data_IF_279589097778
#
_entry.id   IF_279589097778
#
_cell.length_a   1.000
_cell.length_b   1.000
_cell.length_c   1.000
_cell.angle_alpha   90.00
_cell.angle_beta   90.00
_cell.angle_gamma   90.00
#
_symmetry.space_group_name_H-M   'P 1'
#
loop_
_entity.id
_entity.type
_entity.pdbx_description
1 polymer ?
#
# COMPACT_ATOMS: atom_id res chain seq x y z
N UNK A 1 -19.33 8.28 31.43
CA UNK A 1 -19.25 8.63 30.03
C UNK A 1 -17.88 8.90 29.90
N UNK A 2 -17.28 7.69 28.75
CA UNK A 2 -16.03 8.07 28.57
C UNK A 2 -16.23 8.76 26.97
N UNK A 3 -15.09 9.84 27.34
CA UNK A 3 -14.69 10.44 25.97
C UNK A 3 -14.23 9.61 24.69
N UNK A 4 -15.16 9.43 23.62
CA UNK A 4 -14.73 8.96 22.43
C UNK A 4 -12.96 8.82 22.54
N UNK A 5 -12.25 7.45 22.50
CA UNK A 5 -10.79 8.02 22.44
C UNK A 5 -10.58 9.09 20.63
N UNK A 6 -9.52 9.31 20.86
CA UNK A 6 -8.56 10.02 19.35
C UNK A 6 -8.12 8.66 19.17
N UNK A 7 -8.12 8.48 17.77
CA UNK A 7 -7.76 7.13 17.29
C UNK A 7 -6.91 7.33 15.76
N UNK A 8 -6.08 6.28 15.73
CA UNK A 8 -5.77 6.19 14.15
C UNK A 8 -5.66 4.48 13.57
N UNK A 9 -5.81 4.50 12.59
CA UNK A 9 -5.88 3.13 11.65
C UNK A 9 -5.12 3.59 10.61
N UNK A 10 -3.72 2.86 10.50
CA UNK A 10 -2.78 2.73 9.47
C UNK A 10 -2.57 1.19 8.80
N UNK A 11 -3.13 1.35 7.69
CA UNK A 11 -3.04 -0.13 6.89
C UNK A 11 -1.93 0.25 5.69
N UNK A 12 -1.67 -1.01 5.23
CA UNK A 12 -0.81 -1.48 4.21
C UNK A 12 -1.54 -1.90 3.00
N UNK A 13 -0.29 -2.02 1.70
CA UNK A 13 -1.47 -2.23 0.90
C UNK A 13 -1.76 -3.99 0.80
N UNK A 14 -0.92 -4.57 1.53
CA UNK A 14 -0.91 -6.24 2.18
C UNK A 14 -2.11 -5.97 2.99
N UNK A 15 -2.77 -5.38 3.60
CA UNK A 15 -3.67 -5.38 4.73
C UNK A 15 -5.41 -5.27 3.96
N UNK A 16 -4.86 -4.55 2.59
CA UNK A 16 -6.72 -4.37 1.81
C UNK A 16 -6.63 -5.73 1.70
N UNK A 17 -5.28 -6.33 0.86
CA UNK A 17 -5.07 -7.74 0.38
C UNK A 17 -5.54 -8.76 1.18
N UNK A 18 -5.00 -9.16 2.43
CA UNK A 18 -4.85 -10.03 3.14
C UNK A 18 -5.82 -9.86 4.35
N UNK A 19 -6.33 -8.97 4.83
CA UNK A 19 -7.10 -8.49 6.00
C UNK A 19 -8.77 -7.79 5.59
N UNK A 20 -8.84 -7.35 4.27
CA UNK A 20 -9.78 -6.82 3.99
C UNK A 20 -9.99 -5.51 4.80
N UNK A 21 -8.85 -4.46 4.56
CA UNK A 21 -9.05 -3.17 5.60
C UNK A 21 -9.99 -2.42 4.81
N UNK A 22 -10.31 -2.53 3.56
CA UNK A 22 -11.49 -1.62 3.21
C UNK A 22 -12.68 -1.84 3.88
N UNK A 23 -12.83 -2.90 4.15
CA UNK A 23 -14.24 -3.07 5.38
C UNK A 23 -14.54 -2.24 7.06
N UNK A 24 -13.03 -1.40 7.01
CA UNK A 24 -12.86 -0.56 7.59
C UNK A 24 -13.29 0.61 7.23
N UNK A 25 -13.87 1.19 6.16
CA UNK A 25 -14.18 2.51 5.58
C UNK A 25 -15.34 2.24 4.42
N UNK A 26 -16.26 1.11 4.40
CA UNK A 26 -16.74 0.34 3.38
C UNK A 26 -17.68 -0.22 3.91
N UNK A 27 -19.56 0.02 3.19
CA UNK A 27 -20.38 -1.07 3.69
C UNK A 27 -20.19 -2.66 3.56
N UNK A 28 -21.03 -3.24 4.03
CA UNK A 28 -20.60 -4.64 4.11
C UNK A 28 -20.89 -5.57 2.50
N UNK A 29 -21.31 -4.29 1.63
CA UNK A 29 -21.46 -4.71 0.26
C UNK A 29 -20.64 -4.37 -0.36
N UNK A 30 -19.54 -3.63 -0.33
CA UNK A 30 -18.10 -2.78 -0.48
C UNK A 30 -18.84 -2.07 -2.07
N UNK A 31 -20.02 -0.94 -1.70
CA UNK A 31 -20.99 -0.57 -2.28
C UNK A 31 -20.87 0.99 -2.34
N UNK A 32 -20.68 1.57 -1.26
CA UNK A 32 -20.81 2.55 -0.36
C UNK A 32 -19.37 3.10 -0.02
N UNK A 33 -18.46 4.20 0.62
CA UNK A 33 -17.69 4.37 1.25
C UNK A 33 -18.62 4.88 2.62
N UNK A 34 -18.12 4.31 3.72
CA UNK A 34 -18.78 5.18 5.31
C UNK A 34 -18.19 6.39 5.31
N UNK A 35 -19.18 6.81 6.64
CA UNK A 35 -18.34 7.93 7.41
C UNK A 35 -17.00 7.64 7.86
N UNK A 36 -16.53 8.48 8.53
CA UNK A 36 -15.31 8.27 9.33
C UNK A 36 -15.52 9.26 10.54
N UNK A 37 -15.91 8.78 11.85
CA UNK A 37 -16.12 9.35 12.99
C UNK A 37 -15.19 10.75 13.60
N UNK A 38 -15.62 12.14 13.51
CA UNK A 38 -14.71 13.21 13.82
C UNK A 38 -13.38 12.68 14.70
N UNK A 39 -13.03 11.72 15.79
CA UNK A 39 -12.13 11.41 16.15
C UNK A 39 -11.51 10.36 15.38
N UNK A 40 -11.59 9.86 14.78
CA UNK A 40 -10.83 8.96 13.91
C UNK A 40 -10.27 9.11 12.76
N UNK A 41 -8.73 9.01 12.46
CA UNK A 41 -8.21 9.44 11.17
C UNK A 41 -7.74 7.99 10.64
N UNK A 42 -7.96 7.56 9.27
CA UNK A 42 -7.32 6.31 8.77
C UNK A 42 -6.36 6.43 7.34
N UNK A 43 -5.11 5.93 7.98
CA UNK A 43 -3.53 5.88 6.67
C UNK A 43 -3.83 5.10 5.70
N UNK A 44 -3.66 4.91 4.91
CA UNK A 44 -3.18 3.79 3.65
C UNK A 44 -1.85 3.91 3.16
N UNK A 45 -0.55 3.25 3.75
CA UNK A 45 0.10 3.57 3.07
C UNK A 45 0.65 2.57 1.68
N UNK A 46 1.03 3.23 0.69
CA UNK A 46 0.89 2.48 -0.67
C UNK A 46 2.33 1.90 -0.35
N UNK A 47 2.05 0.79 -1.38
CA UNK A 47 3.21 -0.15 -2.31
C UNK A 47 3.89 -0.75 -0.73
N UNK A 48 3.38 -0.80 0.31
CA UNK A 48 4.24 -1.38 1.85
C UNK A 48 3.67 -2.86 1.72
N UNK A 49 4.51 -3.79 2.60
CA UNK A 49 3.95 -4.83 3.61
C UNK A 49 3.87 -4.18 4.76
N UNK A 50 2.78 -5.42 5.39
CA UNK A 50 2.91 -5.20 6.31
C UNK A 50 3.77 -4.88 8.04
N UNK A 51 4.91 -5.53 7.78
CA UNK A 51 5.79 -5.35 8.67
C UNK A 51 7.18 -4.86 7.87
N UNK A 52 6.76 -3.81 7.11
CA UNK A 52 8.14 -2.62 6.61
C UNK A 52 8.30 -1.71 7.81
N UNK A 53 9.64 -1.55 7.14
CA UNK A 53 10.17 -0.24 8.14
C UNK A 53 9.70 1.20 7.90
N UNK A 54 9.64 1.47 6.60
CA UNK A 54 9.06 2.72 6.31
C UNK A 54 7.41 2.87 6.88
N UNK A 55 6.38 1.53 7.30
CA UNK A 55 5.39 1.89 8.26
C UNK A 55 5.67 2.84 9.41
N UNK A 56 6.83 2.28 10.04
CA UNK A 56 7.56 2.63 11.40
C UNK A 56 7.62 4.46 10.86
N UNK A 57 8.24 4.46 9.82
CA UNK A 57 8.82 5.99 9.86
C UNK A 57 7.40 6.79 10.05
N UNK A 58 6.39 6.84 8.97
CA UNK A 58 4.69 7.29 8.94
C UNK A 58 4.05 7.09 10.54
N UNK A 59 4.35 6.16 10.99
CA UNK A 59 4.24 6.08 12.16
C UNK A 59 4.13 7.08 13.63
N UNK A 60 5.56 7.20 13.00
CA UNK A 60 6.10 7.92 14.50
C UNK A 60 5.93 9.65 13.40
N UNK A 61 5.56 10.23 13.24
CA UNK A 61 5.41 11.63 12.26
C UNK A 61 3.83 11.62 12.77
N UNK A 62 2.82 10.84 12.85
CA UNK A 62 1.67 10.17 12.95
C UNK A 62 1.25 10.70 14.57
N UNK A 63 2.25 9.85 15.37
CA UNK A 63 2.31 9.38 16.90
C UNK A 63 3.03 10.70 17.30
N UNK A 64 3.46 11.37 16.61
CA UNK A 64 3.35 13.57 16.90
C UNK A 64 2.28 13.88 16.50
N UNK A 65 1.70 13.95 15.50
CA UNK A 65 0.16 14.33 15.04
C UNK A 65 -0.82 13.82 15.98
N UNK A 66 -0.42 13.02 16.66
CA UNK A 66 -1.41 12.18 17.54
C UNK A 66 -1.55 12.93 18.98
N UNK A 67 -0.50 13.00 19.49
CA UNK A 67 0.27 13.85 20.72
C UNK A 67 -0.36 15.29 20.50
N UNK A 68 -0.08 15.95 19.69
CA UNK A 68 -0.41 17.56 19.12
C UNK A 68 -2.07 17.67 19.08
N UNK A 69 -2.42 16.52 18.39
CA UNK A 69 -4.30 16.44 18.77
C UNK A 69 -4.55 16.35 19.89
N UNK A 70 -4.14 15.64 21.07
CA UNK A 70 -5.04 14.98 22.17
C UNK A 70 -4.25 16.63 23.49
N UNK A 71 -3.18 17.09 23.04
CA UNK A 71 -2.66 17.84 24.17
C UNK A 71 -2.59 19.17 23.64
N UNK A 72 -2.86 19.50 22.42
CA UNK A 72 -2.72 20.98 21.69
C UNK A 72 -3.95 21.36 20.76
N UNK A 73 -4.69 20.13 20.77
CA UNK A 73 -6.25 20.46 19.77
C UNK A 73 -5.60 20.59 18.07
N UNK A 74 -4.28 20.54 18.40
CA UNK A 74 -4.14 20.55 16.45
C UNK A 74 -4.15 19.71 15.91
N UNK A 75 -4.94 19.59 14.63
CA UNK A 75 -6.22 18.56 14.13
C UNK A 75 -4.68 17.77 13.49
N UNK A 76 -4.56 16.37 12.86
CA UNK A 76 -3.41 15.82 12.30
C UNK A 76 -3.69 16.00 10.79
N UNK A 77 -3.60 15.61 10.05
CA UNK A 77 -3.58 15.12 8.48
C UNK A 77 -5.01 15.10 8.47
N UNK A 78 -5.88 15.01 7.20
CA UNK A 78 -6.82 14.49 7.51
C UNK A 78 -6.51 12.80 6.46
N UNK A 79 -7.88 11.94 6.75
CA UNK A 79 -7.38 10.75 6.00
C UNK A 79 -6.87 10.72 4.76
N UNK A 80 -6.30 9.59 4.25
CA UNK A 80 -5.40 9.07 3.15
C UNK A 80 -5.87 7.79 2.99
N UNK A 81 -6.98 7.64 2.67
CA UNK A 81 -7.50 6.51 1.74
C UNK A 81 -8.15 6.21 0.85
N UNK A 82 -7.44 4.50 -0.25
CA UNK A 82 -8.46 4.73 -1.12
C UNK A 82 -9.85 4.63 -1.29
N UNK A 83 -10.81 5.41 -2.02
CA UNK A 83 -12.35 5.56 -1.95
C UNK A 83 -13.36 5.13 -2.95
N UNK A 84 -14.06 4.57 -3.22
CA UNK A 84 -15.47 4.25 -3.68
C UNK A 84 -15.80 5.56 -4.81
N UNK A 85 -15.93 6.66 -4.00
CA UNK A 85 -16.68 7.56 -4.33
C UNK A 85 -15.48 8.56 -5.72
N UNK A 86 -14.53 8.23 -5.83
CA UNK A 86 -13.40 8.51 -6.55
C UNK A 86 -12.43 7.79 -7.43
N UNK A 87 -13.09 6.41 -7.29
CA UNK A 87 -12.54 5.40 -7.98
C UNK A 87 -11.39 5.05 -7.58
N UNK A 88 -10.67 5.48 -6.50
CA UNK A 88 -9.04 5.03 -6.33
C UNK A 88 -9.09 3.25 -5.01
N UNK A 89 -10.67 3.25 -4.71
CA UNK A 89 -10.44 1.89 -4.76
C UNK A 89 -12.00 0.97 -4.85
N UNK A 90 -11.37 -0.44 -5.81
CA UNK A 90 -12.30 -1.06 -6.63
C UNK A 90 -12.20 -2.25 -5.97
N UNK A 91 -12.98 -2.83 -6.92
CA UNK A 91 -13.38 -4.73 -7.17
C UNK A 91 -12.23 -5.27 -7.69
N UNK A 92 -12.05 -6.56 -7.59
CA UNK A 92 -10.82 -7.28 -7.93
C UNK A 92 -10.75 -7.53 -9.28
N UNK A 93 -12.05 -7.23 -9.99
CA UNK A 93 -12.39 -7.51 -11.47
C UNK A 93 -11.67 -5.96 -12.08
N UNK A 94 -11.87 -4.71 -11.66
CA UNK A 94 -11.59 -3.73 -12.19
C UNK A 94 -9.90 -3.53 -12.17
N UNK A 95 -9.65 -4.06 -10.38
CA UNK A 95 -7.99 -4.10 -10.81
C UNK A 95 -7.39 -5.09 -11.56
N UNK A 96 -7.61 -5.78 -11.93
CA UNK A 96 -6.89 -6.98 -12.74
C UNK A 96 -7.03 -6.40 -14.10
N UNK A 97 -7.98 -5.58 -14.57
CA UNK A 97 -8.16 -4.94 -15.77
C UNK A 97 -7.50 -3.52 -15.77
N UNK A 98 -7.11 -2.94 -14.63
CA UNK A 98 -6.25 -2.06 -14.60
C UNK A 98 -4.55 -2.28 -14.65
N UNK A 99 -4.35 -3.74 -14.10
CA UNK A 99 -2.90 -4.04 -13.88
C UNK A 99 -2.27 -3.99 -15.43
N UNK A 100 -1.06 -3.46 -15.49
CA UNK A 100 -0.45 -3.65 -16.51
C UNK A 100 -0.17 -5.19 -16.65
N UNK A 101 0.11 -5.66 -17.86
CA UNK A 101 0.48 -6.66 -18.63
C UNK A 101 1.96 -6.74 -18.36
N UNK A 102 2.66 -7.20 -16.86
CA UNK A 102 3.96 -7.07 -16.53
C UNK A 102 4.23 -8.65 -16.97
N UNK A 103 5.58 -8.75 -17.21
CA UNK A 103 6.18 -10.01 -17.81
C UNK A 103 6.45 -11.34 -16.66
N UNK A 104 5.67 -12.27 -16.80
CA UNK A 104 5.91 -13.30 -15.60
C UNK A 104 4.47 -13.31 -14.56
N UNK A 105 3.90 -11.94 -14.72
CA UNK A 105 2.63 -11.74 -13.38
C UNK A 105 1.61 -13.04 -13.12
N UNK A 106 1.48 -13.15 -12.04
CA UNK A 106 0.30 -14.24 -11.82
C UNK A 106 -1.09 -13.29 -11.35
N UNK A 107 -1.55 -12.88 -11.70
CA UNK A 107 -2.85 -11.97 -10.90
C UNK A 107 -3.59 -12.73 -9.76
N UNK A 108 -4.14 -12.37 -8.82
CA UNK A 108 -4.69 -13.30 -7.96
C UNK A 108 -6.15 -13.72 -8.98
N UNK A 109 -6.65 -14.79 -8.26
CA UNK A 109 -8.23 -14.58 -8.40
C UNK A 109 -9.46 -14.60 -7.38
N UNK A 110 -8.77 -14.67 -6.55
CA UNK A 110 -9.46 -14.21 -5.04
C UNK A 110 -8.83 -13.72 -3.91
N UNK A 111 -9.21 -13.09 -3.12
CA UNK A 111 -8.54 -12.79 -1.81
C UNK A 111 -9.17 -12.32 -0.75
N UNK A 112 -9.15 -12.20 0.33
CA UNK A 112 -9.58 -12.60 1.97
C UNK A 112 -10.98 -11.58 1.87
N UNK A 113 -11.94 -12.11 1.82
CA UNK A 113 -13.48 -11.92 2.26
C UNK A 113 -13.91 -12.30 3.26
N UNK A 114 -14.27 -12.07 4.51
CA UNK A 114 -14.81 -13.01 5.72
C UNK A 114 -16.19 -12.75 5.52
N UNK A 115 -16.45 -14.06 5.92
CA UNK A 115 -17.87 -14.51 6.13
C UNK A 115 -18.37 -13.66 7.29
N UNK A 116 -19.90 -13.15 7.09
CA UNK A 116 -20.26 -13.06 7.93
C UNK A 116 -21.33 -13.59 9.12
N UNK A 117 -21.13 -13.70 10.29
CA UNK A 117 -20.96 -14.81 11.53
C UNK A 117 -22.33 -14.41 11.56
N UNK A 118 -23.85 -15.40 11.92
CA UNK A 118 -24.87 -15.28 12.85
C UNK A 118 -24.29 -15.95 14.13
N UNK A 119 -24.35 -15.42 15.08
CA UNK A 119 -24.07 -15.82 16.64
C UNK A 119 -25.47 -16.17 17.28
N UNK A 120 -26.43 -15.70 16.47
CA UNK A 120 -27.85 -15.81 17.15
C UNK A 120 -28.52 -14.43 17.82
N UNK A 121 -29.75 -14.42 18.37
CA UNK A 121 -30.55 -13.35 18.21
C UNK A 121 -30.62 -12.74 19.22
N UNK A 122 -29.54 -13.24 20.37
CA UNK A 122 -29.09 -12.75 22.27
C UNK A 122 -27.90 -11.98 21.54
N UNK A 123 -27.34 -11.94 20.82
CA UNK A 123 -26.33 -11.18 20.70
C UNK A 123 -25.81 -9.72 20.36
N UNK A 124 -27.08 -9.33 19.81
CA UNK A 124 -26.65 -7.71 19.42
C UNK A 124 -26.96 -7.17 20.64
N UNK A 125 -28.58 -7.80 21.26
CA UNK A 125 -28.71 -6.78 22.51
C UNK A 125 -28.08 -7.65 23.70
N UNK A 126 -27.59 -8.79 24.09
CA UNK A 126 -27.16 -9.39 25.22
C UNK A 126 -25.64 -9.95 25.73
N UNK A 127 -25.28 -9.81 24.23
CA UNK A 127 -23.99 -9.65 23.93
C UNK A 127 -23.78 -11.85 24.17
N UNK A 128 -24.74 -12.42 24.05
CA UNK A 128 -25.00 -13.98 24.08
C UNK A 128 -24.62 -14.82 23.06
N UNK A 129 -24.08 -15.12 22.87
CA UNK A 129 -23.84 -16.13 21.30
C UNK A 129 -24.70 -17.42 21.48
N UNK A 130 -25.73 -17.66 20.94
CA UNK A 130 -26.38 -18.74 20.70
C UNK A 130 -26.33 -19.89 19.92
N UNK A 131 -25.52 -19.62 18.87
CA UNK A 131 -24.76 -20.57 17.94
C UNK A 131 -23.54 -20.68 18.20
N UNK A 132 -23.28 -22.03 18.72
CA UNK A 132 -21.96 -21.88 18.80
C UNK A 132 -20.98 -23.78 17.94
N UNK A 133 -20.42 -23.67 16.78
CA UNK A 133 -20.29 -22.85 16.16
C UNK A 133 -21.37 -21.36 15.22
N UNK A 134 -20.80 -20.16 14.92
CA UNK A 134 -21.67 -19.53 14.45
C UNK A 134 -22.16 -19.95 13.41
N UNK A 135 -23.30 -19.94 12.38
CA UNK A 135 -23.86 -20.17 11.27
C UNK A 135 -23.36 -19.33 10.67
N UNK A 136 -22.98 -19.31 9.52
CA UNK A 136 -22.16 -18.72 7.92
C UNK A 136 -23.05 -18.33 7.18
N UNK A 137 -23.38 -16.97 7.76
CA UNK A 137 -23.67 -15.86 6.39
C UNK A 137 -22.88 -15.63 5.50
N UNK A 138 -23.56 -14.60 4.52
CA UNK A 138 -22.87 -14.20 3.26
C UNK A 138 -21.68 -13.43 3.11
N UNK A 139 -20.80 -13.77 2.64
CA UNK A 139 -19.21 -12.64 3.20
C UNK A 139 -19.33 -11.16 2.80
N UNK A 140 -18.49 -10.40 3.41
CA UNK A 140 -18.14 -9.46 3.30
C UNK A 140 -17.42 -9.31 2.12
N UNK A 141 -17.84 -7.37 1.54
CA UNK A 141 -17.06 -7.62 0.09
C UNK A 141 -16.09 -6.76 0.10
N UNK A 142 -14.73 -6.94 0.23
CA UNK A 142 -13.71 -6.50 0.42
C UNK A 142 -13.33 -5.76 -0.93
N UNK A 143 -12.80 -4.68 -1.21
CA UNK A 143 -11.80 -3.91 -1.95
C UNK A 143 -10.65 -4.00 -2.30
N UNK A 144 -10.13 -3.44 -3.53
CA UNK A 144 -8.69 -3.54 -3.24
C UNK A 144 -8.20 -1.75 -3.85
N UNK A 145 -7.02 -1.23 -2.98
CA UNK A 145 -6.94 0.12 -3.97
C UNK A 145 -6.14 0.01 -5.09
N UNK A 146 -6.97 0.99 -5.75
CA UNK A 146 -6.79 0.98 -7.75
C UNK A 146 -5.18 1.15 -7.99
N UNK A 147 -4.74 0.76 -9.20
CA UNK A 147 -3.36 0.96 -9.64
C UNK A 147 -3.01 1.88 -11.16
N UNK A 148 -1.83 2.69 -10.85
CA UNK A 148 -1.63 3.42 -12.05
C UNK A 148 -1.35 2.52 -13.80
N UNK A 149 -1.14 3.08 -14.55
CA UNK A 149 -0.19 2.36 -15.42
C UNK A 149 1.15 1.89 -15.24
N UNK A 150 1.43 2.36 -14.25
CA UNK A 150 2.82 1.40 -13.84
C UNK A 150 2.22 0.28 -12.99
N UNK A 151 0.78 0.03 -12.39
CA UNK A 151 0.95 -0.82 -11.35
C UNK A 151 1.43 -0.62 -9.99
N UNK A 152 1.26 0.53 -9.59
CA UNK A 152 1.54 0.57 -8.42
C UNK A 152 0.31 1.82 -8.20
N UNK A 153 0.20 1.96 -6.32
CA UNK A 153 -1.39 2.59 -6.24
C UNK A 153 -1.13 3.78 -6.57
N UNK A 154 -3.05 4.52 -6.64
CA UNK A 154 -3.08 5.99 -7.06
C UNK A 154 -3.35 6.72 -5.55
N UNK A 155 -3.77 6.07 -4.54
CA UNK A 155 -4.16 6.73 -3.15
C UNK A 155 -3.32 6.39 -1.61
N UNK A 156 -3.67 7.46 -1.05
CA UNK A 156 -3.22 6.91 0.55
C UNK A 156 -1.67 7.90 0.20
N UNK A 157 -0.72 7.59 1.40
CA UNK A 157 0.47 8.18 1.54
C UNK A 157 1.32 7.55 0.47
N UNK A 158 2.05 8.16 -0.44
CA UNK A 158 2.62 7.55 -1.39
C UNK A 158 4.71 7.92 -0.86
N UNK A 159 5.40 7.48 -0.45
CA UNK A 159 6.61 6.85 -0.24
C UNK A 159 7.40 7.31 -1.78
N UNK A 160 8.47 8.04 -2.00
CA UNK A 160 9.41 8.26 -2.50
C UNK A 160 9.37 6.68 -3.60
N UNK A 161 9.59 5.10 -3.18
CA UNK A 161 9.35 4.20 -4.25
C UNK A 161 7.66 4.35 -4.79
N UNK A 162 6.71 4.39 -4.82
CA UNK A 162 5.67 4.80 -5.18
C UNK A 162 5.16 5.55 -6.31
N UNK A 163 5.65 7.44 -5.75
CA UNK A 163 5.62 8.52 -6.35
C UNK A 163 7.06 9.02 -7.26
N UNK A 164 8.06 7.93 -7.11
CA UNK A 164 9.55 7.89 -8.11
C UNK A 164 9.76 6.61 -8.10
N UNK A 165 8.64 5.73 -9.06
CA UNK A 165 8.95 4.61 -9.30
C UNK A 165 9.85 3.84 -9.75
N UNK A 166 10.86 3.07 -9.34
CA UNK A 166 11.74 2.22 -9.94
C UNK A 166 11.23 0.74 -10.49
N UNK A 167 10.09 0.42 -9.71
CA UNK A 167 9.64 -0.98 -10.31
C UNK A 167 7.67 -0.45 -9.61
N UNK A 168 7.26 -1.67 -9.89
CA UNK A 168 5.75 -2.13 -9.60
C UNK A 168 5.46 -2.97 -8.17
N UNK A 169 4.65 -2.41 -7.18
CA UNK A 169 4.82 -3.16 -5.66
C UNK A 169 3.69 -3.40 -5.75
N UNK A 170 3.07 -4.95 -5.82
CA UNK A 170 2.10 -5.85 -5.57
C UNK A 170 1.95 -5.74 -4.32
N UNK A 171 0.40 -5.65 -3.61
CA UNK A 171 0.03 -5.70 -1.80
C UNK A 171 -0.06 -7.92 -1.54
N UNK A 172 0.39 -8.28 -2.62
CA UNK A 172 -0.01 -9.74 -2.96
C UNK A 172 0.77 -10.35 -3.74
N UNK A 173 1.33 -11.86 -3.20
CA UNK A 173 2.02 -12.82 -4.40
C UNK A 173 1.50 -14.11 -3.75
N UNK A 174 0.98 -14.39 -4.97
CA UNK A 174 0.57 -15.61 -5.33
C UNK A 174 1.71 -16.75 -4.56
N UNK A 175 1.15 -17.99 -3.86
CA UNK A 175 1.92 -19.41 -3.85
C UNK A 175 2.00 -20.22 -4.95
N UNK A 176 2.97 -20.83 -4.92
CA UNK A 176 3.29 -21.67 -6.26
C UNK A 176 1.79 -23.07 -6.22
N UNK A 177 1.37 -23.15 -7.61
CA UNK A 177 0.20 -24.30 -7.23
C UNK A 177 0.36 -25.40 -6.37
N UNK A 178 1.74 -25.80 -6.11
CA UNK A 178 2.17 -26.91 -5.38
C UNK A 178 1.86 -27.23 -3.92
N UNK A 179 1.13 -25.68 -3.70
CA UNK A 179 0.59 -25.71 -2.12
C UNK A 179 -0.78 -25.29 -1.74
N UNK A 180 -1.00 -23.96 -2.38
CA UNK A 180 -2.34 -24.23 -2.56
C UNK A 180 -3.30 -22.87 -3.57
N UNK A 181 -2.45 -22.27 -4.13
CA UNK A 181 -2.04 -21.34 -5.32
C UNK A 181 -3.48 -20.01 -4.52
N UNK A 182 -3.07 -19.74 -3.06
CA UNK A 182 -3.54 -18.85 -2.72
C UNK A 182 -2.53 -17.55 -2.48
N UNK A 183 -3.51 -16.53 -1.63
CA UNK A 183 -2.18 -15.54 -1.10
C UNK A 183 -1.39 -15.55 -0.49
N UNK A 184 -0.12 -15.22 -0.34
CA UNK A 184 0.42 -15.16 0.63
C UNK A 184 0.22 -14.17 1.91
N UNK A 185 0.37 -14.98 3.35
CA UNK A 185 -0.21 -13.72 3.80
C UNK A 185 1.03 -12.61 4.33
N UNK A 186 0.47 -11.58 4.50
CA UNK A 186 1.35 -10.12 4.58
C UNK A 186 2.36 -10.01 3.60
N UNK A 187 2.76 -10.32 2.64
CA UNK A 187 3.88 -10.23 1.60
C UNK A 187 3.50 -9.96 0.53
N UNK A 188 3.73 -8.68 -0.21
CA UNK A 188 3.91 -8.07 -1.35
C UNK A 188 4.56 -8.63 -2.23
N UNK A 189 4.95 -8.53 -3.41
CA UNK A 189 6.20 -8.83 -4.62
C UNK A 189 6.22 -7.29 -5.44
N UNK A 190 7.83 -7.30 -5.37
CA UNK A 190 8.39 -6.23 -6.34
C UNK A 190 8.32 -6.61 -7.53
N UNK A 191 7.97 -5.88 -8.61
CA UNK A 191 8.23 -5.78 -9.87
C UNK A 191 9.33 -4.98 -11.21
N UNK A 192 10.47 -5.08 -11.07
CA UNK A 192 11.38 -4.24 -11.69
C UNK A 192 10.71 -3.41 -12.77
N UNK A 193 10.97 -2.17 -12.86
CA UNK A 193 10.84 -1.68 -14.42
C UNK A 193 11.99 -2.01 -15.25
N UNK A 194 11.97 -2.23 -16.46
CA UNK A 194 13.00 -2.05 -17.46
C UNK A 194 14.00 -1.30 -17.55
N UNK A 195 14.85 -1.22 -17.56
CA UNK A 195 16.01 -0.73 -17.48
C UNK A 195 16.11 0.70 -18.65
N UNK A 196 15.96 0.27 -19.88
CA UNK A 196 16.23 0.67 -21.00
C UNK A 196 14.92 0.04 -21.66
N UNK A 197 14.95 1.32 -23.10
CA UNK A 197 13.58 1.18 -23.67
C UNK A 197 14.17 -0.55 -24.71
N UNK A 198 15.26 -0.85 -24.76
CA UNK A 198 15.62 -2.12 -25.75
C UNK A 198 15.33 -3.28 -24.45
N UNK A 199 15.46 -2.73 -23.62
CA UNK A 199 15.18 -4.14 -22.29
C UNK A 199 13.39 -4.49 -22.72
N UNK A 200 13.29 -3.35 -22.34
CA UNK A 200 11.10 -3.32 -22.26
C UNK A 200 10.55 -3.86 -23.38
N UNK A 201 11.24 -3.82 -24.63
CA UNK A 201 10.66 -3.84 -25.93
C UNK A 201 11.15 -5.46 -26.58
N UNK A 202 12.52 -6.41 -25.80
CA UNK A 202 12.60 -7.70 -25.61
C UNK A 202 11.58 -8.21 -25.24
N UNK A 203 11.56 -7.64 -23.42
CA UNK A 203 10.56 -8.34 -22.73
C UNK A 203 8.64 -8.54 -22.66
N UNK A 204 8.78 -7.85 -23.88
CA UNK A 204 7.05 -7.07 -24.60
C UNK A 204 6.81 -6.45 -22.61
N UNK A 205 7.25 -5.78 -22.42
CA UNK A 205 7.08 -4.87 -21.00
C UNK A 205 6.07 -3.53 -21.43
N UNK A 206 5.05 -3.19 -21.18
CA UNK A 206 4.41 -2.19 -21.09
C UNK A 206 4.75 -0.80 -20.62
N UNK A 207 5.26 -1.27 -19.04
CA UNK A 207 6.04 -0.10 -18.24
C UNK A 207 6.98 0.97 -19.05
N UNK A 208 7.19 1.90 -18.81
CA UNK A 208 7.96 2.87 -19.63
C UNK A 208 9.65 2.87 -18.68
N UNK A 209 10.62 2.41 -19.62
CA UNK A 209 11.89 2.06 -18.68
C UNK A 209 12.07 3.29 -17.06
N UNK A 210 13.59 2.58 -17.17
CA UNK A 210 14.08 3.85 -15.61
C UNK A 210 14.61 4.61 -16.33
N UNK A 211 15.42 4.53 -17.26
CA UNK A 211 16.24 5.66 -18.23
C UNK A 211 14.90 6.66 -19.25
N UNK A 212 13.90 5.98 -19.57
CA UNK A 212 12.92 6.71 -20.50
C UNK A 212 12.13 7.76 -19.41
N UNK A 213 11.75 7.18 -18.11
CA UNK A 213 11.14 8.01 -16.54
C UNK A 213 12.61 8.72 -16.00
N UNK A 214 13.72 8.58 -16.09
CA UNK A 214 14.89 9.43 -14.97
C UNK A 214 16.17 9.20 -15.91
N UNK A 215 16.19 10.41 -17.14
CA UNK A 215 17.93 10.03 -17.69
C UNK A 215 18.93 10.27 -17.38
N UNK A 216 19.39 10.95 -16.25
CA UNK A 216 19.75 10.79 -15.09
C UNK A 216 19.68 10.44 -13.58
N UNK A 217 20.68 10.71 -12.84
CA UNK A 217 20.69 10.83 -11.42
C UNK A 217 19.83 11.96 -10.99
N UNK A 218 20.39 12.73 -11.18
CA UNK A 218 20.31 13.80 -10.63
C UNK A 218 18.27 14.07 -10.86
N UNK A 219 17.56 13.67 -12.24
CA UNK A 219 16.79 13.99 -12.37
C UNK A 219 15.76 12.83 -11.31
N UNK A 220 16.04 11.61 -10.76
CA UNK A 220 15.70 11.12 -10.08
C UNK A 220 15.61 11.81 -9.11
N UNK A 221 17.20 11.87 -8.36
CA UNK A 221 17.02 12.33 -6.79
C UNK A 221 16.17 13.86 -6.84
N UNK A 222 16.31 14.57 -7.84
CA UNK A 222 15.39 15.97 -7.81
C UNK A 222 13.89 15.26 -7.54
N UNK A 223 13.07 15.05 -8.14
CA UNK A 223 11.89 14.00 -7.80
C UNK A 223 11.61 13.72 -6.61
N UNK A 224 12.94 13.06 -6.28
CA UNK A 224 12.84 11.71 -5.08
C UNK A 224 12.66 13.12 -3.65
N UNK A 225 13.68 14.29 -3.93
CA UNK A 225 13.77 15.56 -2.87
C UNK A 225 12.41 16.08 -2.68
N UNK A 226 11.54 16.71 -4.53
CA UNK A 226 10.09 16.80 -3.93
C UNK A 226 8.99 16.54 -3.32
N UNK A 227 9.36 15.18 -3.54
CA UNK A 227 8.29 13.98 -2.98
C UNK A 227 8.59 13.62 -1.26
N UNK A 228 9.54 13.83 -0.58
CA UNK A 228 9.92 13.75 0.79
C UNK A 228 9.63 15.01 1.38
N UNK A 229 9.81 16.10 0.47
CA UNK A 229 9.67 17.48 1.22
C UNK A 229 8.14 17.98 1.24
N UNK A 230 7.44 17.26 0.15
CA UNK A 230 5.93 17.20 0.17
C UNK A 230 5.52 16.64 1.34
N UNK A 231 5.95 15.37 1.57
CA UNK A 231 5.37 14.66 3.01
C UNK A 231 5.78 15.19 4.20
N UNK A 232 6.72 15.90 4.57
CA UNK A 232 7.14 16.64 5.96
C UNK A 232 6.20 17.71 5.64
N UNK A 233 5.69 18.46 4.12
CA UNK A 233 5.01 19.87 4.10
C UNK A 233 3.13 19.34 5.02
N UNK A 234 3.46 18.16 4.34
CA UNK A 234 2.10 17.37 5.01
C UNK A 234 2.11 16.44 5.99
N UNK A 235 2.85 16.92 7.16
CA UNK A 235 3.42 16.14 8.26
C UNK A 235 2.90 14.63 7.91
N UNK A 236 3.57 13.94 7.31
CA UNK A 236 3.65 12.51 7.05
C UNK A 236 5.05 11.95 7.54
N UNK A 237 6.22 12.83 7.49
CA UNK A 237 7.26 13.05 7.55
C UNK A 237 8.16 13.84 8.71
N UNK A 238 9.07 13.71 9.66
CA UNK A 238 9.30 14.44 10.46
C UNK A 238 10.81 15.05 9.66
N UNK A 239 11.54 16.09 9.85
CA UNK A 239 12.72 16.87 9.58
C UNK A 239 14.08 15.52 9.03
N UNK A 240 14.02 14.96 10.27
CA UNK A 240 14.64 13.95 10.56
C UNK A 240 14.76 12.68 9.42
N UNK A 241 13.24 12.50 9.01
CA UNK A 241 12.97 11.06 8.13
C UNK A 241 13.22 12.06 6.81
N UNK A 242 13.07 12.46 6.80
CA UNK A 242 13.29 13.36 5.23
C UNK A 242 14.60 13.28 4.90
N UNK A 243 15.77 13.82 6.08
CA UNK A 243 17.07 13.67 5.91
C UNK A 243 17.89 12.28 5.83
N UNK A 244 17.30 11.60 6.69
CA UNK A 244 17.64 9.88 6.53
C UNK A 244 17.38 9.19 5.43
N UNK A 245 15.67 9.43 4.38
CA UNK A 245 15.20 9.22 3.66
C UNK A 245 15.93 9.82 2.00
N UNK A 246 16.57 11.05 2.32
CA UNK A 246 17.56 11.61 1.21
C UNK A 246 18.79 10.97 1.01
N UNK A 247 19.55 10.51 2.26
CA UNK A 247 21.04 9.72 2.23
C UNK A 247 20.55 8.50 1.49
N UNK A 248 19.73 8.10 2.25
CA UNK A 248 19.30 6.37 1.35
C UNK A 248 19.15 6.26 0.22
N UNK A 249 18.53 7.41 -0.58
CA UNK A 249 17.65 7.47 -2.01
C UNK A 249 19.18 7.79 -2.28
N UNK A 250 19.99 8.63 -2.13
CA UNK A 250 21.25 8.94 -2.96
C UNK A 250 22.22 7.68 -3.17
N UNK A 251 22.44 6.61 -1.91
CA UNK A 251 22.75 5.16 -1.66
C UNK A 251 22.63 4.26 -2.78
N UNK A 252 20.99 4.72 -2.94
CA UNK A 252 20.35 3.60 -3.82
C UNK A 252 20.05 4.02 -5.41
N UNK A 253 20.48 5.36 -5.18
CA UNK A 253 20.62 5.94 -7.07
C UNK A 253 22.32 5.16 -7.41
N UNK A 254 22.99 6.00 -6.57
CA UNK A 254 24.31 5.23 -7.58
C UNK A 254 24.04 3.62 -8.15
N UNK A 255 22.80 3.06 -7.88
CA UNK A 255 22.76 1.69 -8.60
C UNK A 255 22.43 2.25 -10.22
N UNK A 256 21.70 3.27 -10.29
CA UNK A 256 21.40 4.00 -11.37
C UNK A 256 22.60 4.15 -12.47
N UNK A 257 23.31 4.59 -11.54
CA UNK A 257 24.82 5.10 -12.33
C UNK A 257 25.43 4.07 -12.81
N UNK A 258 25.08 2.96 -11.87
CA UNK A 258 26.19 1.82 -12.22
C UNK A 258 25.47 0.38 -13.11
N UNK A 259 24.21 1.10 -13.23
CA UNK A 259 23.25 -0.10 -14.12
C UNK A 259 23.30 0.46 -15.38
N UNK A 260 23.88 1.88 -15.78
CA UNK A 260 24.49 2.32 -17.50
C UNK A 260 25.88 1.53 -17.70
N UNK A 261 26.31 0.78 -16.72
CA UNK A 261 27.55 0.68 -16.69
C UNK A 261 27.92 -1.32 -17.13
N UNK A 262 26.91 -1.44 -16.14
CA UNK A 262 27.43 -3.44 -15.94
C UNK A 262 26.22 -4.14 -16.76
N UNK A 263 26.46 -5.16 -17.61
CA UNK A 263 25.83 -6.55 -18.16
C UNK A 263 25.61 -7.13 -16.77
N UNK A 264 24.38 -7.39 -17.05
CA UNK A 264 23.74 -9.04 -15.82
C UNK A 264 23.88 -9.17 -14.74
N UNK A 265 22.91 -8.70 -13.55
CA UNK A 265 22.62 -9.69 -12.56
C UNK A 265 22.64 -8.52 -11.25
N UNK A 266 22.20 -7.98 -10.63
CA UNK A 266 21.78 -7.27 -9.64
C UNK A 266 20.88 -6.59 -8.65
N UNK A 267 19.43 -6.51 -9.19
CA UNK A 267 18.66 -6.01 -8.97
C UNK A 267 17.27 -6.40 -7.76
N UNK A 268 17.76 -8.10 -7.84
CA UNK A 268 17.38 -8.84 -6.82
C UNK A 268 17.94 -8.44 -5.24
N UNK A 269 18.92 -8.47 -4.91
CA UNK A 269 19.31 -8.22 -3.51
C UNK A 269 19.06 -6.75 -2.38
N UNK A 270 18.73 -5.56 -3.28
CA UNK A 270 18.42 -4.80 -2.80
C UNK A 270 16.89 -4.78 -2.03
N UNK A 271 15.92 -5.22 -2.57
CA UNK A 271 14.87 -5.66 -2.28
C UNK A 271 14.58 -6.93 -1.39
N UNK A 272 15.34 -7.42 -1.15
CA UNK A 272 15.14 -8.62 -0.34
C UNK A 272 16.05 -8.59 1.15
N UNK A 273 17.54 -7.73 1.07
CA UNK A 273 17.99 -7.48 2.27
C UNK A 273 17.17 -6.53 3.47
N UNK A 274 15.96 -5.10 3.15
CA UNK A 274 14.96 -5.04 3.62
C UNK A 274 13.76 -5.99 4.45
N UNK A 275 13.69 -7.02 3.97
CA UNK A 275 12.62 -8.42 4.34
C UNK A 275 13.08 -9.42 4.95
N UNK A 276 14.29 -9.75 5.58
CA UNK A 276 14.89 -10.30 6.84
C UNK A 276 14.39 -10.32 7.90
#
# INVERSE_FOLDING_TARGET
SGFLPKMFFINTTTDYWTRAASLLHTDVEGKNDTGIDPNVRMYFIAGRQHVDSRVGIIGRALLTALDQWISLDIKPPDSHIPKISNGSLVTLEAYCNALPDIPGIQTPRSFYNPYRLDLGPRWDTDGIADNVPPKIGPRFVALVPQVNEDGNEIAGVQLPEIAVPLASFTGWFMRSPSFSNTLRINVGRIWPFPRTTDERKQNSDPRKAIFELYPTKADYMFKVTECLLELNRQRFLLDEDVTNLLKQAAQQSSLIEEMRHRDLRFVAEVAIEEGA
#
